data_IF_904905867901
#
_entry.id   IF_904905867901
#
_cell.length_a   1.000
_cell.length_b   1.000
_cell.length_c   1.000
_cell.angle_alpha   90.00
_cell.angle_beta   90.00
_cell.angle_gamma   90.00
#
_symmetry.space_group_name_H-M   'P 1'
#
loop_
_entity.id
_entity.type
_entity.pdbx_description
1 polymer ?
#
# COMPACT_ATOMS: atom_id res chain seq x y z
N UNK A 1 8.71 8.14 -3.75
CA UNK A 1 9.24 6.82 -3.27
C UNK A 1 10.48 6.83 -2.72
N UNK A 2 10.81 8.52 -2.16
CA UNK A 2 12.09 8.25 -1.45
C UNK A 2 12.69 7.29 -0.33
N UNK A 3 13.77 7.12 0.25
CA UNK A 3 13.88 6.12 0.94
C UNK A 3 13.33 4.51 1.40
N UNK A 4 12.24 4.45 0.45
CA UNK A 4 12.24 2.67 0.05
C UNK A 4 12.50 2.16 -0.87
N UNK A 5 13.22 0.70 0.01
CA UNK A 5 13.94 -0.16 -0.13
C UNK A 5 13.56 -1.61 -0.51
N UNK A 6 14.06 -2.31 -1.34
CA UNK A 6 13.95 -3.57 -1.15
C UNK A 6 13.77 -4.28 0.06
N UNK A 7 14.57 -4.29 0.61
CA UNK A 7 14.78 -4.85 1.83
C UNK A 7 13.98 -4.21 2.94
N UNK A 8 13.97 -3.08 2.82
CA UNK A 8 12.46 -2.38 3.62
C UNK A 8 11.23 -2.87 3.77
N UNK A 9 10.78 -2.82 2.17
CA UNK A 9 9.71 -3.98 2.17
C UNK A 9 9.21 -5.03 2.54
N UNK A 10 10.78 -5.62 2.15
CA UNK A 10 10.96 -7.16 2.56
C UNK A 10 10.37 -7.34 4.51
N UNK A 11 11.18 -6.23 4.95
CA UNK A 11 11.18 -6.27 6.63
C UNK A 11 9.65 -5.87 7.17
N UNK A 12 8.85 -5.31 5.95
CA UNK A 12 7.10 -5.47 6.71
C UNK A 12 6.01 -6.66 6.42
N UNK A 13 6.70 -7.81 5.25
CA UNK A 13 6.20 -8.88 4.86
C UNK A 13 6.23 -9.71 6.65
N UNK A 14 4.70 -10.47 6.72
CA UNK A 14 4.02 -11.13 7.78
C UNK A 14 5.07 -12.31 8.25
N UNK A 15 5.49 -12.74 7.39
CA UNK A 15 5.99 -14.45 7.04
C UNK A 15 6.53 -14.78 5.80
N UNK A 16 7.59 -15.51 5.93
CA UNK A 16 8.56 -15.59 4.49
C UNK A 16 7.56 -16.03 3.54
N UNK A 17 6.23 -16.84 3.28
CA UNK A 17 5.48 -17.06 2.25
C UNK A 17 5.04 -15.75 2.18
N UNK A 18 4.39 -14.77 2.76
CA UNK A 18 3.90 -13.42 1.62
C UNK A 18 5.01 -13.09 1.33
N UNK A 19 6.57 -12.78 1.89
CA UNK A 19 7.70 -12.55 0.95
C UNK A 19 8.24 -13.14 -0.32
N UNK A 20 7.91 -14.77 -0.54
CA UNK A 20 7.88 -15.79 -1.60
C UNK A 20 6.50 -15.03 -2.77
N UNK A 21 5.63 -14.99 -2.24
CA UNK A 21 4.32 -14.81 -2.78
C UNK A 21 4.40 -13.22 -3.35
N UNK A 22 4.70 -12.24 -2.79
CA UNK A 22 5.05 -10.68 -3.34
C UNK A 22 5.79 -10.33 -4.27
N UNK A 23 6.89 -11.20 -4.35
CA UNK A 23 7.93 -11.22 -5.42
C UNK A 23 7.73 -11.62 -6.42
N UNK A 24 6.54 -12.43 -6.55
CA UNK A 24 6.04 -13.37 -7.61
C UNK A 24 5.49 -12.23 -8.66
N UNK A 25 4.49 -11.71 -7.64
CA UNK A 25 3.81 -10.30 -8.22
C UNK A 25 4.97 -9.11 -8.03
N UNK A 26 6.12 -8.50 -8.40
CA UNK A 26 6.88 -7.41 -8.20
C UNK A 26 7.29 -7.40 -10.03
N UNK A 27 6.48 -7.65 -11.00
CA UNK A 27 6.70 -7.87 -12.18
C UNK A 27 5.22 -7.26 -13.01
N UNK A 28 5.26 -6.44 -14.39
CA UNK A 28 4.49 -5.71 -14.51
C UNK A 28 3.64 -6.20 -15.30
N UNK A 29 3.50 -7.12 -15.81
CA UNK A 29 2.53 -8.12 -16.27
C UNK A 29 0.90 -8.46 -15.63
N UNK A 30 1.19 -8.69 -14.28
CA UNK A 30 -0.28 -9.16 -13.32
C UNK A 30 -0.54 -7.61 -13.12
N UNK A 31 0.07 -6.14 -13.25
CA UNK A 31 -0.91 -5.13 -12.85
C UNK A 31 -1.08 -3.83 -14.24
N UNK A 32 -1.81 -3.50 -13.72
CA UNK A 32 -2.80 -2.49 -14.06
C UNK A 32 -3.58 -1.17 -13.58
N UNK A 33 -3.48 -0.16 -14.31
CA UNK A 33 -3.69 1.21 -13.52
C UNK A 33 -2.89 1.80 -12.43
N UNK A 34 -1.68 1.47 -12.39
CA UNK A 34 -0.50 1.64 -11.85
C UNK A 34 0.24 3.31 -11.85
N UNK A 35 0.21 3.44 -10.59
CA UNK A 35 0.84 5.26 -10.25
C UNK A 35 1.45 5.39 -8.42
N UNK A 36 1.74 6.49 -8.56
CA UNK A 36 2.58 6.40 -7.45
C UNK A 36 2.27 8.04 -7.09
N UNK A 37 2.44 8.69 -6.31
CA UNK A 37 3.09 9.71 -6.46
C UNK A 37 4.20 10.21 -4.67
N UNK A 38 4.52 11.18 -4.07
CA UNK A 38 4.78 11.14 -2.55
C UNK A 38 4.76 10.22 -1.57
N UNK A 39 3.07 10.45 -1.64
CA UNK A 39 2.50 10.32 -0.58
C UNK A 39 1.94 8.40 -0.43
N UNK A 40 1.58 8.28 -1.71
CA UNK A 40 0.71 6.83 -2.29
C UNK A 40 1.53 6.05 -3.20
N UNK A 41 1.33 4.94 -3.05
CA UNK A 41 1.66 3.95 -4.42
C UNK A 41 0.33 3.01 -4.72
N UNK A 42 -0.16 2.96 -5.77
CA UNK A 42 -1.66 2.00 -6.10
C UNK A 42 -1.06 1.59 -7.47
N UNK A 43 -2.29 0.16 -7.45
CA UNK A 43 -2.66 -0.58 -9.09
C UNK A 43 -3.44 -1.16 -8.71
N UNK A 44 -3.77 -1.90 -9.48
CA UNK A 44 -4.66 -3.09 -9.81
C UNK A 44 -4.30 -4.44 -10.36
N UNK A 45 -4.27 -5.53 -9.02
CA UNK A 45 -3.52 -7.00 -9.62
C UNK A 45 -4.36 -7.89 -10.23
N UNK A 46 -3.85 -8.13 -11.64
CA UNK A 46 -5.07 -9.17 -11.94
C UNK A 46 -4.72 -10.34 -11.07
N UNK A 47 -6.06 -10.75 -9.89
CA UNK A 47 -5.84 -11.94 -9.45
C UNK A 47 -6.59 -13.42 -10.21
N UNK A 48 -7.00 -14.05 -9.31
CA UNK A 48 -7.64 -15.70 -9.33
C UNK A 48 -9.40 -15.03 -9.54
N UNK A 49 -9.44 -13.65 -9.51
CA UNK A 49 -11.21 -13.23 -10.14
C UNK A 49 -11.14 -12.83 -10.92
N UNK A 50 -12.13 -12.24 -11.60
CA UNK A 50 -12.67 -11.37 -13.14
C UNK A 50 -12.37 -9.99 -12.93
N UNK A 51 -12.52 -9.39 -11.32
CA UNK A 51 -12.32 -7.94 -11.09
C UNK A 51 -11.06 -8.01 -10.37
N UNK A 52 -9.38 -6.98 -10.97
CA UNK A 52 -8.17 -6.90 -10.69
C UNK A 52 -8.54 -6.68 -8.72
N UNK A 53 -7.63 -7.06 -8.09
CA UNK A 53 -7.34 -6.13 -6.86
C UNK A 53 -6.39 -4.98 -6.55
N UNK A 54 -7.97 -4.02 -6.92
CA UNK A 54 -7.13 -2.69 -6.17
C UNK A 54 -6.22 -2.52 -4.98
N UNK A 55 -5.07 -2.24 -4.93
CA UNK A 55 -4.13 -2.37 -3.86
C UNK A 55 -3.45 -0.78 -3.64
N UNK A 56 -3.21 -0.34 -2.40
CA UNK A 56 -2.96 0.83 -2.64
C UNK A 56 -2.19 1.01 -1.22
N UNK A 57 -1.24 2.26 -0.93
CA UNK A 57 -0.02 2.10 0.16
C UNK A 57 -0.05 3.10 0.54
N UNK A 58 0.04 3.85 1.33
CA UNK A 58 0.42 4.68 1.89
C UNK A 58 1.78 4.99 2.66
N UNK A 59 2.91 5.62 1.70
CA UNK A 59 3.95 5.56 1.81
C UNK A 59 4.37 6.16 3.32
N UNK A 60 3.73 7.76 3.86
CA UNK A 60 4.31 8.15 4.93
C UNK A 60 4.45 7.49 5.95
N UNK A 61 2.90 6.79 6.55
CA UNK A 61 2.84 5.63 7.74
C UNK A 61 2.62 4.64 6.73
N UNK A 62 3.08 3.47 6.84
CA UNK A 62 3.38 2.58 6.07
C UNK A 62 1.93 1.57 6.10
N UNK A 63 1.00 1.84 5.35
CA UNK A 63 -0.43 0.97 5.56
C UNK A 63 -0.80 0.82 4.31
N UNK A 64 -1.62 0.12 4.17
CA UNK A 64 -1.75 -1.09 3.15
C UNK A 64 -3.51 -0.89 2.98
N UNK A 65 -4.30 -0.83 1.79
CA UNK A 65 -5.35 -1.60 1.16
C UNK A 65 -5.75 -2.09 0.16
N UNK A 66 -6.25 -3.55 0.26
CA UNK A 66 -6.17 -4.58 -0.96
C UNK A 66 -7.32 -4.99 -0.85
N UNK A 67 -8.52 -4.89 -1.88
CA UNK A 67 -9.30 -5.54 -2.22
C UNK A 67 -9.55 -7.16 -2.10
N UNK A 68 -8.35 -7.85 -1.76
CA UNK A 68 -8.33 -9.82 -1.94
C UNK A 68 -8.76 -10.35 -0.43
N UNK A 69 -9.26 -10.63 -0.16
CA UNK A 69 -9.55 -11.75 0.93
C UNK A 69 -8.53 -12.13 1.91
N UNK A 70 -7.61 -11.86 1.72
CA UNK A 70 -6.34 -12.01 2.77
C UNK A 70 -6.33 -11.85 4.12
N UNK A 71 -6.13 -12.27 4.76
CA UNK A 71 -6.17 -11.93 6.21
C UNK A 71 -5.03 -11.50 6.75
N UNK A 72 -4.18 -11.85 5.83
CA UNK A 72 -2.26 -11.15 6.10
C UNK A 72 -2.04 -9.75 5.78
N UNK A 73 -1.82 -8.91 6.49
CA UNK A 73 -1.40 -7.62 6.22
C UNK A 73 -0.19 -7.16 7.12
N UNK A 74 0.51 -6.31 5.78
CA UNK A 74 0.67 -6.83 4.44
C UNK A 74 0.17 -7.87 3.88
N UNK A 75 -0.77 -7.90 2.47
CA UNK A 75 -0.92 -8.75 1.55
C UNK A 75 0.11 -9.28 1.04
N UNK A 76 0.24 -10.25 0.03
CA UNK A 76 0.86 -10.47 -0.90
C UNK A 76 0.98 -9.31 -2.61
N UNK A 77 -0.30 -8.96 -2.28
CA UNK A 77 -0.51 -7.91 -3.54
C UNK A 77 0.60 -6.55 -3.16
N UNK A 78 0.40 -5.81 -1.81
CA UNK A 78 0.61 -4.72 -1.16
C UNK A 78 2.34 -4.62 -1.58
N UNK A 79 2.76 -6.11 -0.81
CA UNK A 79 4.26 -6.56 -1.04
C UNK A 79 4.71 -6.65 -2.61
N UNK A 80 4.12 -7.10 -3.56
CA UNK A 80 4.08 -7.09 -4.90
C UNK A 80 3.77 -5.61 -5.45
N UNK A 81 3.26 -4.82 -4.86
CA UNK A 81 3.10 -3.51 -5.58
C UNK A 81 4.84 -2.81 -5.23
N UNK A 82 4.54 -2.51 -3.58
CA UNK A 82 5.90 -2.01 -3.31
C UNK A 82 7.17 -2.16 -4.19
N UNK A 83 7.07 -4.11 -4.05
CA UNK A 83 8.62 -4.21 -5.01
C UNK A 83 8.65 -3.49 -6.57
N UNK A 84 7.14 -3.92 -7.17
CA UNK A 84 7.87 -3.63 -8.09
C UNK A 84 8.00 -2.15 -8.33
N UNK A 85 7.51 -1.15 -7.33
CA UNK A 85 7.74 0.54 -7.50
C UNK A 85 9.02 0.14 -7.19
N UNK A 86 9.70 -0.38 -6.37
CA UNK A 86 11.35 0.27 -5.92
C UNK A 86 12.13 -0.69 -7.04
N UNK A 87 12.00 -1.82 -7.51
CA UNK A 87 12.80 -2.58 -8.05
C UNK A 87 12.33 -2.00 -10.24
N UNK A 88 11.61 -1.56 -10.55
CA UNK A 88 11.06 -1.16 -11.42
C UNK A 88 10.03 0.23 -11.90
N UNK A 89 10.68 1.55 -11.08
CA UNK A 89 9.80 2.43 -10.74
C UNK A 89 9.36 3.39 -12.14
N UNK A 90 9.80 2.55 -13.28
CA UNK A 90 8.93 2.95 -15.04
C UNK A 90 8.04 2.46 -14.64
N UNK A 91 7.52 0.96 -14.38
CA UNK A 91 6.21 0.13 -14.04
C UNK A 91 5.00 1.01 -13.40
N UNK A 92 5.80 1.81 -12.35
CA UNK A 92 4.56 2.68 -11.40
C UNK A 92 4.67 3.90 -11.70
N UNK A 93 4.33 5.04 -12.99
CA UNK A 93 4.84 6.23 -12.95
C UNK A 93 4.16 7.28 -12.09
N UNK A 94 5.14 7.89 -11.98
CA UNK A 94 4.26 9.37 -11.20
C UNK A 94 3.03 9.80 -11.97
N UNK A 95 1.68 10.06 -11.04
CA UNK A 95 0.66 10.39 -11.77
C UNK A 95 -0.32 10.72 -10.37
N UNK A 96 -1.42 11.41 -10.90
CA UNK A 96 -2.57 12.25 -9.73
C UNK A 96 -3.14 10.21 -9.32
N UNK A 97 -3.44 10.23 -7.73
CA UNK A 97 -3.83 9.53 -7.41
C UNK A 97 -5.19 9.28 -7.74
N UNK A 98 -5.90 8.54 -7.88
CA UNK A 98 -7.72 7.88 -8.01
C UNK A 98 -8.42 8.04 -7.13
N UNK A 99 -9.23 8.62 -7.43
CA UNK A 99 -10.43 9.27 -6.17
C UNK A 99 -10.52 8.42 -5.26
N UNK A 100 -10.54 6.49 -5.04
CA UNK A 100 -10.64 6.11 -3.76
C UNK A 100 -9.11 6.06 -3.71
N UNK A 101 -8.02 6.52 -3.96
CA UNK A 101 -7.18 6.49 -3.30
C UNK A 101 -6.89 7.92 -2.51
N UNK A 102 -7.22 9.01 -3.05
CA UNK A 102 -7.72 9.74 -2.00
C UNK A 102 -8.74 10.11 -1.09
N UNK A 103 -9.79 9.61 -0.98
CA UNK A 103 -10.60 9.23 -0.13
C UNK A 103 -10.44 8.37 1.24
N UNK A 104 -9.43 7.46 0.46
CA UNK A 104 -9.07 6.82 1.35
C UNK A 104 -8.08 7.18 2.32
N UNK A 105 -6.79 8.30 2.09
CA UNK A 105 -6.16 8.62 2.44
C UNK A 105 -6.31 9.25 3.67
N UNK A 106 -7.71 10.37 3.10
CA UNK A 106 -8.38 11.30 3.89
C UNK A 106 -9.00 10.77 4.88
N UNK A 107 -9.39 9.83 4.49
CA UNK A 107 -10.57 8.88 5.90
C UNK A 107 -9.44 8.59 6.32
N UNK A 108 -8.12 8.08 6.23
CA UNK A 108 -6.75 7.83 7.56
C UNK A 108 -6.45 9.53 8.05
N UNK A 109 -6.25 10.20 7.36
CA UNK A 109 -5.82 11.42 8.09
C UNK A 109 -6.87 12.03 9.27
N UNK A 110 -8.53 11.67 8.99
CA UNK A 110 -9.63 12.23 9.57
C UNK A 110 -8.94 11.51 11.05
N UNK A 111 -8.62 9.79 11.08
CA UNK A 111 -8.87 9.54 12.20
C UNK A 111 -7.31 9.27 13.08
N UNK A 112 -6.09 9.56 12.45
CA UNK A 112 -5.17 9.88 13.05
C UNK A 112 -5.44 11.39 14.10
N UNK A 113 -5.85 11.73 13.26
CA UNK A 113 -6.16 13.34 14.05
C UNK A 113 -7.09 13.27 15.47
N UNK A 114 -8.17 12.48 14.76
CA UNK A 114 -9.36 12.08 16.43
C UNK A 114 -8.65 10.95 17.16
N UNK A 115 -7.65 10.36 16.63
CA UNK A 115 -6.67 9.45 17.56
C UNK A 115 -5.82 10.20 18.43
N UNK A 116 -5.36 11.31 17.97
CA UNK A 116 -4.27 12.35 18.46
C UNK A 116 -5.05 13.37 19.53
N UNK A 117 -6.09 13.82 19.26
CA UNK A 117 -7.15 14.56 20.40
C UNK A 117 -7.54 13.44 21.46
N UNK A 118 -7.96 12.67 21.03
CA UNK A 118 -8.22 11.30 22.09
C UNK A 118 -7.55 11.21 22.77
N UNK A 119 -6.24 11.40 22.70
CA UNK A 119 -4.87 10.87 23.43
C UNK A 119 -4.41 12.04 24.11
N UNK A 120 -4.91 12.90 23.37
CA UNK A 120 -4.28 14.53 24.30
C UNK A 120 -5.69 14.76 25.39
N UNK A 121 -6.76 14.63 24.93
CA UNK A 121 -8.19 14.61 26.26
C UNK A 121 -7.85 13.51 27.32
N UNK A 122 -7.41 12.15 26.92
CA UNK A 122 -6.68 11.14 28.04
C UNK A 122 -6.08 11.78 28.95
N UNK A 123 -4.58 12.16 28.47
CA UNK A 123 -3.93 12.34 28.88
C UNK A 123 -3.66 14.17 30.17
N UNK A 124 -4.39 14.69 29.02
CA UNK A 124 -4.83 15.97 30.03
C UNK A 124 -5.94 15.93 31.38
N UNK A 125 -6.46 15.08 31.50
CA UNK A 125 -7.11 14.45 32.76
C UNK A 125 -8.26 15.25 33.03
N UNK A 126 -9.26 14.87 34.06
CA UNK A 126 -10.36 15.94 34.05
C UNK A 126 -10.34 16.56 35.28
#
# INVERSE_FOLDING_TARGET
MEGWTTDRVLALAPDAGSVAAGRKLALPGPWSATGQDERAVWGDCQGSGKKPYETEVDLAEPAFRCSCPSRKFPCKHALGLLLLAVEQPAAVPAGEPPERVTEWLEGRAGRVEQAAARRERSAAGP
#
